data_IF_213668934212
#
_entry.id   IF_213668934212
#
_cell.length_a   1.000
_cell.length_b   1.000
_cell.length_c   1.000
_cell.angle_alpha   90.00
_cell.angle_beta   90.00
_cell.angle_gamma   90.00
#
_symmetry.space_group_name_H-M   'P 1'
#
loop_
_entity.id
_entity.type
_entity.pdbx_description
1 polymer ?
#
# COMPACT_ATOMS: atom_id res chain seq x y z
N UNK A 1 22.47 -59.89 -4.13
CA UNK A 1 23.89 -59.94 -4.68
C UNK A 1 24.95 -60.10 -3.54
N UNK A 2 25.25 -58.79 -3.00
CA UNK A 2 26.21 -58.63 -2.15
C UNK A 2 26.38 -58.75 -0.76
N UNK A 3 25.09 -59.15 -0.06
CA UNK A 3 24.83 -59.74 1.26
C UNK A 3 25.97 -60.42 1.95
N UNK A 4 26.36 -61.93 1.44
CA UNK A 4 26.67 -62.22 2.13
C UNK A 4 28.31 -62.56 2.02
N UNK A 5 28.58 -61.27 1.13
CA UNK A 5 30.07 -61.26 0.98
C UNK A 5 30.65 -59.91 2.26
N UNK A 6 31.64 -60.87 3.36
CA UNK A 6 32.52 -59.81 4.60
C UNK A 6 33.34 -58.84 4.26
N UNK A 7 33.50 -58.71 2.54
CA UNK A 7 34.27 -57.53 1.97
C UNK A 7 33.34 -56.81 1.42
N UNK A 8 32.16 -56.49 1.58
CA UNK A 8 31.34 -55.75 1.06
C UNK A 8 30.85 -54.51 2.67
N UNK A 9 30.47 -53.46 2.00
CA UNK A 9 29.93 -53.12 3.06
C UNK A 9 28.49 -51.82 2.76
N UNK A 10 27.49 -51.58 3.59
CA UNK A 10 26.19 -50.69 2.89
C UNK A 10 27.45 -49.32 3.70
N UNK A 11 26.98 -48.39 3.40
CA UNK A 11 27.23 -46.94 4.29
C UNK A 11 26.00 -45.93 4.00
N UNK A 12 25.05 -45.64 4.91
CA UNK A 12 24.11 -45.10 5.04
C UNK A 12 24.15 -43.42 5.49
N UNK A 13 23.76 -42.63 4.57
CA UNK A 13 24.64 -41.25 4.45
C UNK A 13 23.17 -40.21 4.76
N UNK A 14 22.41 -40.74 4.81
CA UNK A 14 21.22 -40.07 5.25
C UNK A 14 20.58 -39.96 6.71
N UNK A 15 20.50 -38.86 7.04
CA UNK A 15 20.36 -38.48 8.75
C UNK A 15 18.78 -39.18 8.78
N UNK A 16 17.71 -38.59 8.06
CA UNK A 16 16.43 -39.43 8.39
C UNK A 16 16.19 -40.76 7.92
N UNK A 17 17.26 -41.39 7.83
CA UNK A 17 17.02 -43.03 6.99
C UNK A 17 16.90 -43.54 8.55
N UNK A 18 16.01 -44.53 8.36
CA UNK A 18 16.10 -45.82 9.13
C UNK A 18 16.21 -46.52 8.98
N UNK A 19 17.42 -46.87 9.25
CA UNK A 19 18.63 -47.82 8.36
C UNK A 19 18.61 -49.25 9.37
N UNK A 20 18.00 -49.18 10.47
CA UNK A 20 18.17 -50.23 10.83
C UNK A 20 16.52 -51.04 10.51
N UNK A 21 15.52 -50.28 10.25
CA UNK A 21 14.23 -50.99 9.57
C UNK A 21 14.65 -51.45 8.23
N UNK A 22 15.14 -50.71 7.64
CA UNK A 22 15.31 -51.23 6.37
C UNK A 22 16.77 -52.16 5.64
N UNK A 23 17.58 -52.75 7.36
CA UNK A 23 18.29 -53.62 7.29
C UNK A 23 17.85 -55.11 7.53
N UNK A 24 16.18 -54.81 8.47
CA UNK A 24 15.72 -55.83 8.95
C UNK A 24 15.11 -57.23 8.00
N UNK A 25 14.49 -56.65 6.86
CA UNK A 25 14.48 -57.86 5.86
C UNK A 25 15.38 -58.63 5.83
N UNK A 26 16.59 -58.01 5.37
CA UNK A 26 17.84 -58.65 4.80
C UNK A 26 18.83 -59.46 5.87
N UNK A 27 18.43 -59.80 6.84
CA UNK A 27 19.13 -60.36 7.99
C UNK A 27 19.06 -61.69 8.12
N UNK A 28 19.93 -62.60 8.23
CA UNK A 28 21.12 -62.72 8.92
C UNK A 28 22.13 -61.68 7.19
N UNK A 29 22.68 -60.65 7.89
CA UNK A 29 23.37 -59.88 6.54
C UNK A 29 24.78 -59.91 6.78
N UNK A 30 25.93 -60.58 6.19
CA UNK A 30 27.42 -60.76 6.42
C UNK A 30 28.41 -59.27 6.43
N UNK A 31 27.63 -58.70 5.43
CA UNK A 31 28.37 -57.64 4.97
C UNK A 31 27.70 -56.31 6.30
N UNK A 32 29.08 -55.85 6.54
CA UNK A 32 28.75 -54.23 7.28
C UNK A 32 28.25 -53.56 6.89
N UNK A 33 26.88 -52.80 7.70
CA UNK A 33 26.22 -51.82 7.85
C UNK A 33 27.07 -50.31 8.83
N UNK A 34 27.07 -49.48 8.21
CA UNK A 34 27.51 -48.01 8.89
C UNK A 34 26.74 -46.86 8.63
N UNK A 35 26.19 -46.43 9.65
CA UNK A 35 25.50 -44.98 9.16
C UNK A 35 26.26 -43.88 10.06
N UNK A 36 26.45 -42.95 8.99
CA UNK A 36 27.60 -41.71 8.81
C UNK A 36 26.74 -40.81 8.38
N UNK A 37 25.50 -40.03 9.08
CA UNK A 37 24.95 -39.12 8.19
C UNK A 37 25.79 -37.85 7.92
N UNK A 38 25.54 -37.25 6.32
CA UNK A 38 25.98 -36.00 6.12
C UNK A 38 24.76 -35.24 5.97
N UNK A 39 24.67 -34.44 7.05
CA UNK A 39 23.80 -33.45 7.29
C UNK A 39 24.49 -31.91 6.63
N UNK A 40 24.33 -31.32 5.78
CA UNK A 40 24.48 -29.57 5.56
C UNK A 40 23.84 -29.32 5.97
N UNK A 41 22.96 -29.28 7.42
CA UNK A 41 21.72 -28.64 7.57
C UNK A 41 22.11 -27.61 8.30
N UNK A 42 21.90 -26.67 9.05
CA UNK A 42 22.69 -25.11 9.85
C UNK A 42 22.05 -25.98 11.20
N UNK A 43 22.97 -25.96 11.81
CA UNK A 43 23.00 -25.96 13.63
C UNK A 43 22.37 -25.25 14.26
N UNK A 44 21.85 -25.77 15.27
CA UNK A 44 21.69 -24.76 16.67
C UNK A 44 22.91 -23.39 17.00
N UNK A 45 23.94 -23.15 16.69
CA UNK A 45 24.83 -22.50 16.85
C UNK A 45 25.03 -21.36 15.71
N UNK A 46 25.13 -21.98 14.45
CA UNK A 46 25.37 -21.89 13.44
C UNK A 46 23.76 -20.42 13.29
N UNK A 47 22.80 -21.07 13.77
CA UNK A 47 21.40 -20.83 13.30
C UNK A 47 21.44 -19.45 14.38
N UNK A 48 21.79 -19.44 15.82
CA UNK A 48 21.86 -18.35 16.47
C UNK A 48 22.37 -17.50 16.30
N UNK A 49 23.60 -17.79 15.62
CA UNK A 49 24.97 -17.36 15.44
C UNK A 49 24.36 -16.13 13.95
N UNK A 50 23.13 -16.56 13.24
CA UNK A 50 23.06 -15.63 11.78
C UNK A 50 22.03 -15.14 12.15
N UNK A 51 21.30 -15.87 13.09
CA UNK A 51 19.88 -14.70 13.60
C UNK A 51 20.04 -13.49 14.50
N UNK A 52 21.67 -13.71 15.42
CA UNK A 52 22.24 -12.54 16.04
C UNK A 52 23.14 -11.33 15.25
N UNK A 53 23.55 -11.75 14.01
CA UNK A 53 24.43 -11.02 12.77
C UNK A 53 22.77 -10.27 12.13
N UNK A 54 22.21 -11.09 11.21
CA UNK A 54 21.26 -10.25 10.62
C UNK A 54 20.24 -9.59 11.08
N UNK A 55 20.03 -9.78 12.58
CA UNK A 55 19.02 -9.02 13.63
C UNK A 55 17.72 -8.78 12.45
N UNK A 56 17.15 -9.83 12.42
CA UNK A 56 15.68 -9.43 11.93
C UNK A 56 14.67 -9.11 12.50
N UNK A 57 14.04 -7.75 11.90
CA UNK A 57 12.67 -7.37 12.38
C UNK A 57 11.75 -8.20 13.13
N UNK A 58 11.20 -9.46 12.42
CA UNK A 58 10.53 -10.53 13.09
C UNK A 58 11.24 -11.79 12.30
N UNK A 59 11.34 -12.47 13.36
CA UNK A 59 11.75 -13.96 13.29
C UNK A 59 10.48 -15.12 13.17
N UNK A 60 10.30 -15.40 12.02
CA UNK A 60 9.20 -16.60 11.70
C UNK A 60 10.10 -17.99 11.64
N UNK A 61 10.10 -18.73 12.83
CA UNK A 61 10.34 -20.42 12.88
C UNK A 61 9.77 -21.41 13.66
N UNK A 62 9.89 -22.51 13.64
CA UNK A 62 9.01 -23.44 13.64
C UNK A 62 8.95 -23.56 15.05
N UNK A 63 7.57 -23.72 16.08
CA UNK A 63 7.68 -23.81 17.68
C UNK A 63 8.77 -25.49 17.98
N UNK A 64 9.05 -25.73 17.58
CA UNK A 64 9.79 -27.36 17.95
C UNK A 64 11.44 -26.69 18.25
N UNK A 65 11.66 -25.40 17.43
CA UNK A 65 13.29 -24.97 17.89
C UNK A 65 12.97 -24.22 18.76
N UNK A 66 11.98 -23.43 19.36
CA UNK A 66 12.51 -22.18 20.41
C UNK A 66 12.31 -23.14 21.72
N UNK A 67 12.04 -24.64 22.13
CA UNK A 67 11.93 -25.51 23.38
C UNK A 67 13.43 -26.17 23.20
N UNK A 68 13.73 -26.35 24.63
CA UNK A 68 14.87 -27.65 24.72
C UNK A 68 14.59 -28.78 23.96
N UNK A 69 15.58 -29.23 23.40
CA UNK A 69 15.65 -30.47 23.28
C UNK A 69 15.16 -31.40 23.91
N UNK A 70 14.80 -32.76 24.29
CA UNK A 70 14.78 -33.42 25.34
C UNK A 70 16.02 -33.91 25.95
N UNK A 71 16.63 -34.43 25.06
CA UNK A 71 18.10 -35.09 25.37
C UNK A 71 19.43 -34.04 25.46
N UNK A 72 19.21 -33.00 25.16
CA UNK A 72 20.29 -31.80 24.82
C UNK A 72 19.71 -30.64 25.24
N UNK A 73 19.65 -29.72 26.26
CA UNK A 73 18.68 -29.10 26.85
C UNK A 73 19.25 -27.44 25.88
N UNK A 74 20.74 -27.86 25.69
CA UNK A 74 21.57 -26.51 25.42
C UNK A 74 20.88 -26.39 23.80
N UNK A 75 20.42 -27.13 23.13
CA UNK A 75 19.65 -26.72 21.97
C UNK A 75 18.61 -26.37 21.60
N UNK A 76 18.69 -25.42 21.42
CA UNK A 76 17.10 -23.93 21.04
C UNK A 76 17.68 -22.90 20.35
N UNK A 77 16.71 -22.47 19.62
CA UNK A 77 17.09 -20.85 19.35
C UNK A 77 16.46 -20.02 20.35
N UNK A 78 17.93 -19.10 20.60
CA UNK A 78 17.46 -18.21 21.43
C UNK A 78 16.99 -17.43 21.24
N UNK A 79 15.84 -16.79 21.69
CA UNK A 79 15.01 -15.84 21.51
C UNK A 79 15.87 -14.37 21.24
N UNK A 80 15.22 -14.05 20.43
CA UNK A 80 16.13 -12.70 19.88
C UNK A 80 15.55 -11.60 20.89
N UNK A 81 15.61 -10.23 21.30
CA UNK A 81 14.96 -9.16 21.48
C UNK A 81 13.72 -8.71 20.54
N UNK A 82 13.68 -9.20 19.26
CA UNK A 82 12.32 -8.99 18.48
C UNK A 82 11.42 -10.08 18.18
N UNK A 83 10.11 -9.46 17.65
CA UNK A 83 9.41 -9.86 17.71
C UNK A 83 9.74 -11.68 17.05
N UNK A 84 9.33 -12.43 17.87
CA UNK A 84 9.05 -14.20 17.05
C UNK A 84 8.27 -14.41 16.99
N UNK A 85 7.51 -14.79 15.84
CA UNK A 85 6.34 -15.71 15.54
C UNK A 85 6.77 -17.33 15.40
N UNK A 86 6.32 -17.92 15.94
CA UNK A 86 6.76 -19.50 15.52
C UNK A 86 5.06 -20.18 14.75
N UNK A 87 5.43 -21.61 14.63
CA UNK A 87 4.49 -22.27 13.92
C UNK A 87 4.59 -23.61 13.78
N UNK A 88 3.64 -24.39 13.30
CA UNK A 88 3.78 -25.74 13.55
C UNK A 88 2.47 -26.11 12.22
N UNK A 89 3.23 -26.88 11.52
CA UNK A 89 2.63 -27.70 10.58
C UNK A 89 1.11 -27.34 10.15
N UNK A 90 0.91 -26.80 8.71
CA UNK A 90 -0.47 -26.62 8.28
C UNK A 90 -0.78 -25.31 9.04
N UNK A 91 -0.29 -24.63 9.94
CA UNK A 91 -0.84 -23.69 10.52
C UNK A 91 -0.72 -22.16 9.99
N UNK A 92 -1.90 -21.44 9.34
CA UNK A 92 -1.80 -20.28 8.76
C UNK A 92 -1.12 -19.39 9.64
N UNK A 93 -0.23 -18.53 9.21
CA UNK A 93 0.66 -17.51 10.05
C UNK A 93 0.49 -15.91 9.48
N UNK A 94 -0.44 -15.45 10.12
CA UNK A 94 -0.63 -13.52 9.55
C UNK A 94 0.83 -13.07 9.81
N UNK A 95 1.35 -12.37 8.46
CA UNK A 95 2.84 -11.54 8.85
C UNK A 95 2.28 -10.20 9.04
N UNK A 96 3.18 -9.45 10.02
CA UNK A 96 2.57 -8.15 9.85
C UNK A 96 3.53 -7.19 9.14
N UNK A 97 3.01 -7.59 7.87
CA UNK A 97 3.38 -6.62 6.64
C UNK A 97 3.15 -5.02 6.78
N UNK A 98 3.61 -4.12 7.33
CA UNK A 98 3.56 -2.93 7.80
C UNK A 98 4.02 -2.26 6.76
N UNK A 99 3.38 -1.91 5.30
CA UNK A 99 3.74 -1.24 4.41
C UNK A 99 2.35 -0.06 4.26
N UNK A 100 3.11 0.92 4.31
CA UNK A 100 2.23 2.33 4.29
C UNK A 100 2.23 3.40 3.08
N UNK A 101 3.51 3.28 2.38
CA UNK A 101 3.88 3.72 1.27
C UNK A 101 4.64 3.02 0.47
N UNK A 102 4.54 3.21 -0.73
CA UNK A 102 4.93 2.49 -1.80
C UNK A 102 5.67 3.79 -2.83
N UNK A 103 6.59 2.94 -3.98
CA UNK A 103 7.33 4.12 -4.64
C UNK A 103 6.57 3.73 -6.30
N UNK A 104 6.42 5.07 -6.43
CA UNK A 104 5.54 5.03 -7.65
C UNK A 104 6.83 6.18 -8.60
N UNK A 105 6.79 5.59 -9.69
CA UNK A 105 7.28 6.35 -10.63
C UNK A 105 6.40 7.08 -11.62
N UNK A 106 6.82 7.77 -12.39
CA UNK A 106 6.47 9.00 -13.28
C UNK A 106 6.81 8.40 -14.68
N UNK A 107 6.07 8.47 -15.82
CA UNK A 107 6.78 7.72 -16.80
C UNK A 107 6.95 9.30 -17.88
N UNK A 108 8.49 9.21 -18.78
CA UNK A 108 8.72 9.98 -19.61
C UNK A 108 7.74 10.96 -19.84
N UNK A 109 6.37 10.30 -20.50
CA UNK A 109 5.32 11.22 -21.32
C UNK A 109 4.90 11.95 -20.37
N UNK A 110 4.14 11.64 -19.20
CA UNK A 110 3.90 12.06 -18.10
C UNK A 110 4.94 13.38 -17.51
N UNK A 111 5.78 12.79 -17.04
CA UNK A 111 6.68 14.07 -16.46
C UNK A 111 6.71 15.30 -17.30
N UNK A 112 6.97 15.18 -19.05
CA UNK A 112 6.70 16.26 -20.14
C UNK A 112 5.37 17.41 -19.46
N UNK A 113 4.26 16.30 -19.11
CA UNK A 113 3.19 17.32 -19.18
C UNK A 113 2.92 17.91 -17.40
N UNK A 114 4.18 17.73 -16.63
CA UNK A 114 3.56 18.56 -15.53
C UNK A 114 4.05 19.87 -15.45
N UNK A 115 3.30 21.01 -15.31
CA UNK A 115 3.42 22.24 -15.16
C UNK A 115 3.69 23.08 -13.46
N UNK A 116 4.28 22.91 -12.93
CA UNK A 116 4.52 23.38 -11.86
C UNK A 116 4.19 24.83 -11.35
N UNK A 117 3.33 25.13 -10.83
CA UNK A 117 3.08 26.48 -10.10
C UNK A 117 3.79 26.84 -8.90
N UNK A 118 3.84 28.02 -8.46
CA UNK A 118 4.34 28.45 -7.22
C UNK A 118 2.78 28.95 -6.47
N UNK A 119 2.74 28.59 -5.42
CA UNK A 119 1.95 28.56 -4.50
C UNK A 119 2.42 29.98 -3.48
N UNK A 120 3.90 30.31 -3.25
CA UNK A 120 4.26 31.00 -2.63
C UNK A 120 5.03 30.30 -1.70
N UNK A 121 6.39 31.26 -0.87
CA UNK A 121 6.89 30.77 0.41
C UNK A 121 7.83 29.49 -0.59
N UNK A 122 8.23 29.40 -1.85
CA UNK A 122 9.37 28.67 -2.48
C UNK A 122 8.65 27.35 -2.76
N UNK A 123 7.28 27.14 -2.83
CA UNK A 123 6.60 25.63 -2.42
C UNK A 123 6.01 25.66 -4.12
N UNK A 124 6.53 25.18 -4.85
CA UNK A 124 6.20 24.79 -6.23
C UNK A 124 5.36 23.39 -6.57
N UNK A 125 4.03 23.44 -6.69
CA UNK A 125 3.04 22.38 -6.80
C UNK A 125 2.45 22.19 -7.45
N UNK A 126 2.10 21.12 -8.21
CA UNK A 126 1.72 20.34 -10.08
C UNK A 126 0.71 19.48 -9.66
N UNK A 127 -0.25 18.98 -10.34
CA UNK A 127 -1.30 18.01 -10.26
C UNK A 127 -1.33 16.94 -11.29
N UNK A 128 -1.00 15.96 -10.81
CA UNK A 128 -0.84 14.88 -11.74
C UNK A 128 -2.41 13.75 -11.85
N UNK A 129 -2.73 13.78 -13.13
CA UNK A 129 -3.61 12.62 -13.08
C UNK A 129 -3.37 11.68 -14.13
N UNK A 130 -3.28 10.32 -13.73
CA UNK A 130 -2.95 9.52 -14.76
C UNK A 130 -3.34 7.98 -14.32
N UNK A 131 -2.76 7.11 -15.34
CA UNK A 131 -3.37 5.61 -14.97
C UNK A 131 -2.38 5.16 -14.49
N UNK A 132 -1.91 4.23 -13.04
CA UNK A 132 -1.57 3.79 -12.48
C UNK A 132 -1.33 2.39 -12.63
N UNK A 133 -0.52 1.71 -14.03
CA UNK A 133 0.04 0.40 -14.27
C UNK A 133 1.07 -0.41 -12.90
N UNK A 134 0.94 -1.07 -12.17
CA UNK A 134 1.14 -2.17 -11.52
C UNK A 134 1.64 -3.47 -12.36
N UNK A 135 2.78 -3.79 -12.18
CA UNK A 135 3.65 -4.60 -12.76
C UNK A 135 5.06 -5.21 -11.91
N UNK A 136 4.79 -6.46 -11.84
CA UNK A 136 6.14 -6.78 -10.80
C UNK A 136 6.39 -6.30 -9.49
N UNK A 137 5.38 -5.68 -9.14
CA UNK A 137 6.05 -4.69 -8.13
C UNK A 137 6.49 -3.16 -8.33
N UNK A 138 6.09 -3.02 -9.03
CA UNK A 138 6.86 -1.63 -9.91
C UNK A 138 5.80 -0.88 -10.04
N UNK A 139 5.53 0.65 -9.80
CA UNK A 139 4.46 1.13 -10.24
C UNK A 139 4.64 2.66 -10.86
N UNK A 140 3.98 2.21 -12.18
CA UNK A 140 4.38 3.51 -12.79
C UNK A 140 2.62 4.38 -13.55
N UNK A 141 3.20 5.50 -13.36
CA UNK A 141 1.94 6.52 -13.95
C UNK A 141 2.34 6.88 -15.45
N UNK A 142 1.45 6.57 -15.89
CA UNK A 142 1.55 6.89 -17.50
C UNK A 142 -0.11 7.83 -17.45
N UNK A 143 0.30 8.59 -18.50
CA UNK A 143 -0.66 9.84 -19.31
C UNK A 143 -1.66 8.77 -19.37
N UNK A 144 -3.83 9.21 -19.19
CA UNK A 144 -4.79 8.84 -19.55
C UNK A 144 -4.67 8.89 -20.84
N UNK A 145 -5.47 8.06 -21.56
CA UNK A 145 -5.29 7.88 -23.24
C UNK A 145 -5.59 9.24 -23.92
N UNK A 146 -5.62 9.75 -24.49
CA UNK A 146 -6.33 10.79 -25.54
C UNK A 146 -7.57 10.13 -26.60
N UNK A 147 -8.63 10.24 -25.84
CA UNK A 147 -9.32 10.03 -26.63
C UNK A 147 -9.99 10.89 -27.60
N UNK A 148 -8.78 11.44 -28.58
CA UNK A 148 -9.41 12.08 -29.66
C UNK A 148 -8.78 11.81 -31.13
N UNK A 149 -7.82 10.37 -30.75
CA UNK A 149 -7.48 9.79 -32.45
C UNK A 149 -8.35 8.75 -32.99
N UNK A 150 -9.54 8.16 -32.83
CA UNK A 150 -10.61 7.37 -33.45
C UNK A 150 -11.77 7.79 -33.75
N UNK A 151 -12.88 9.20 -34.12
CA UNK A 151 -13.83 8.78 -34.06
C UNK A 151 -14.17 9.25 -35.62
N UNK A 152 -15.18 8.90 -36.18
CA UNK A 152 -15.76 9.65 -37.68
C UNK A 152 -16.57 10.46 -37.39
N UNK A 153 -16.47 11.26 -38.45
CA UNK A 153 -17.50 12.85 -37.81
C UNK A 153 -18.77 12.46 -37.56
N UNK A 154 -19.68 11.75 -37.32
CA UNK A 154 -20.63 11.31 -37.76
C UNK A 154 -21.66 10.76 -36.85
N UNK A 155 -20.91 10.05 -35.56
CA UNK A 155 -21.67 9.54 -34.27
C UNK A 155 -22.04 10.57 -33.37
N UNK A 156 -23.09 10.33 -32.25
CA UNK A 156 -23.84 10.70 -32.02
C UNK A 156 -22.23 10.60 -30.54
N UNK A 157 -21.76 11.62 -29.70
CA UNK A 157 -20.96 11.75 -28.59
C UNK A 157 -21.21 10.71 -27.42
N UNK A 158 -20.46 9.11 -27.27
CA UNK A 158 -20.61 8.47 -26.11
C UNK A 158 -20.24 9.30 -24.94
N UNK A 159 -21.38 8.81 -23.58
CA UNK A 159 -21.28 9.45 -22.57
C UNK A 159 -19.78 9.57 -22.02
N UNK A 160 -19.59 10.43 -21.96
CA UNK A 160 -17.73 10.71 -21.21
C UNK A 160 -17.23 9.12 -20.67
N UNK A 161 -16.36 8.75 -21.03
CA UNK A 161 -15.62 7.29 -19.98
C UNK A 161 -14.64 8.04 -18.42
N UNK A 162 -14.37 7.46 -17.17
CA UNK A 162 -13.95 7.92 -16.37
C UNK A 162 -12.61 8.74 -16.79
N UNK A 163 -11.82 8.17 -17.44
CA UNK A 163 -10.66 8.92 -18.12
C UNK A 163 -11.03 10.44 -18.39
N UNK A 164 -11.91 10.08 -19.06
CA UNK A 164 -12.74 12.03 -19.90
C UNK A 164 -12.94 13.00 -18.87
N UNK A 165 -13.61 12.04 -17.52
CA UNK A 165 -13.69 12.85 -16.48
C UNK A 165 -12.80 13.04 -16.12
N UNK A 166 -11.61 12.62 -15.59
CA UNK A 166 -10.27 12.47 -14.80
C UNK A 166 -9.83 13.92 -15.38
N UNK A 167 -9.78 13.97 -16.59
CA UNK A 167 -8.63 15.13 -17.38
C UNK A 167 -9.31 16.11 -17.06
N UNK A 168 -11.00 16.39 -17.16
CA UNK A 168 -11.71 17.14 -16.71
C UNK A 168 -11.72 18.00 -15.51
N UNK A 169 -11.22 17.58 -14.79
CA UNK A 169 -11.20 17.62 -13.34
C UNK A 169 -10.32 18.41 -13.36
N UNK A 170 -10.49 19.82 -12.78
CA UNK A 170 -10.00 20.77 -11.85
C UNK A 170 -9.82 20.76 -10.39
N UNK A 171 -8.64 21.21 -9.94
CA UNK A 171 -8.60 20.90 -8.35
C UNK A 171 -8.01 22.81 -7.94
N UNK A 172 -9.02 23.25 -7.16
CA UNK A 172 -8.84 24.43 -6.97
C UNK A 172 -8.37 24.81 -5.48
N UNK A 173 -7.41 26.19 -5.11
CA UNK A 173 -6.69 25.83 -3.91
C UNK A 173 -6.61 27.66 -3.44
N UNK A 174 -6.22 27.44 -2.67
CA UNK A 174 -6.27 28.90 -1.80
C UNK A 174 -7.29 29.17 -0.76
N UNK A 175 -7.16 30.26 -0.03
CA UNK A 175 -8.07 30.40 1.07
C UNK A 175 -9.15 31.49 0.24
N UNK A 176 -10.64 31.17 0.95
CA UNK A 176 -11.53 32.06 0.28
C UNK A 176 -11.88 32.90 0.73
N UNK A 177 -11.73 34.32 0.17
CA UNK A 177 -11.72 35.81 0.69
C UNK A 177 -13.61 35.99 1.38
N UNK A 178 -14.03 35.88 2.31
CA UNK A 178 -15.47 35.59 2.50
C UNK A 178 -16.17 37.34 1.71
N UNK A 179 -15.19 38.42 2.18
CA UNK A 179 -16.13 39.73 1.85
C UNK A 179 -15.74 39.75 0.17
N UNK A 180 -15.12 39.19 -0.06
CA UNK A 180 -15.06 39.14 -2.01
C UNK A 180 -16.36 38.18 -3.16
N UNK A 181 -16.53 37.00 -1.52
CA UNK A 181 -17.44 35.48 -2.10
C UNK A 181 -18.74 36.64 -1.93
N UNK A 182 -18.88 37.27 -1.04
CA UNK A 182 -20.02 37.84 -0.23
C UNK A 182 -20.57 39.19 -1.44
N UNK A 183 -19.45 39.84 -2.07
CA UNK A 183 -19.91 41.05 -2.88
C UNK A 183 -20.68 40.18 -4.46
N UNK A 184 -19.67 39.13 -4.80
CA UNK A 184 -19.40 38.35 -5.68
C UNK A 184 -21.36 37.80 -5.38
N UNK A 185 -21.98 37.54 -4.36
CA UNK A 185 -23.14 37.01 -4.46
C UNK A 185 -24.31 37.77 -4.40
N UNK A 186 -23.99 38.73 -3.61
CA UNK A 186 -24.78 40.57 -4.33
C UNK A 186 -24.95 40.35 -5.63
N UNK A 187 -24.15 40.48 -6.45
CA UNK A 187 -23.73 40.37 -8.09
C UNK A 187 -24.86 39.85 -8.68
N UNK A 188 -24.49 38.39 -8.59
CA UNK A 188 -24.90 37.45 -8.95
C UNK A 188 -26.97 37.39 -8.17
N UNK A 189 -26.52 38.13 -7.64
CA UNK A 189 -28.69 38.19 -7.02
C UNK A 189 -28.96 38.09 -5.94
N UNK A 190 -28.08 37.80 -4.96
CA UNK A 190 -28.28 36.93 -3.82
C UNK A 190 -28.56 37.91 -3.03
N UNK A 191 -29.59 38.40 -2.43
CA UNK A 191 -29.96 39.07 -1.04
C UNK A 191 -29.97 38.48 0.13
N UNK A 192 -29.55 39.24 1.77
CA UNK A 192 -30.50 39.09 2.48
C UNK A 192 -29.19 38.03 3.31
N UNK A 193 -27.99 38.13 2.84
CA UNK A 193 -26.59 37.80 3.18
C UNK A 193 -26.32 38.07 4.85
N UNK A 194 -26.58 36.91 5.93
CA UNK A 194 -26.16 37.39 7.18
C UNK A 194 -24.67 36.60 7.57
N UNK A 195 -23.62 37.71 8.63
CA UNK A 195 -22.51 36.62 8.41
C UNK A 195 -22.33 36.72 9.87
N UNK A 196 -21.93 35.70 10.42
CA UNK A 196 -21.83 35.44 11.88
C UNK A 196 -20.39 34.70 11.89
N UNK A 197 -19.86 35.55 13.13
CA UNK A 197 -18.46 34.98 13.28
C UNK A 197 -17.96 34.50 14.60
N UNK A 198 -17.70 32.79 14.86
CA UNK A 198 -17.86 32.69 16.33
C UNK A 198 -16.20 32.22 16.43
N UNK A 199 -15.70 32.68 17.01
CA UNK A 199 -13.88 32.35 16.86
C UNK A 199 -13.40 32.66 15.68
N UNK A 200 -12.38 31.68 15.26
CA UNK A 200 -11.97 31.18 13.78
C UNK A 200 -13.32 30.73 12.40
N UNK A 201 -14.53 30.33 12.93
CA UNK A 201 -15.36 29.86 12.06
C UNK A 201 -16.06 30.81 11.77
N UNK A 202 -15.84 31.12 10.55
CA UNK A 202 -17.16 32.24 9.75
C UNK A 202 -18.14 31.83 8.91
N UNK A 203 -19.56 31.91 9.49
CA UNK A 203 -20.96 31.26 8.62
C UNK A 203 -21.37 32.18 7.97
N UNK A 204 -21.85 32.44 6.79
CA UNK A 204 -22.54 32.94 5.62
C UNK A 204 -24.02 32.55 5.52
N UNK A 205 -24.85 32.80 6.52
CA UNK A 205 -26.62 32.86 6.04
C UNK A 205 -27.04 33.45 5.03
N UNK A 206 -27.68 32.60 4.07
CA UNK A 206 -28.62 33.43 2.75
C UNK A 206 -30.36 32.57 3.02
N UNK A 207 -30.68 33.85 3.90
CA UNK A 207 -32.02 33.85 4.33
C UNK A 207 -33.06 33.10 3.68
N UNK A 208 -33.40 34.31 2.60
CA UNK A 208 -33.80 33.72 1.37
C UNK A 208 -33.82 32.44 0.43
N UNK A 209 -32.66 31.72 0.99
CA UNK A 209 -32.21 30.54 -0.14
C UNK A 209 -31.71 29.36 0.62
N UNK A 210 -32.24 29.26 2.08
CA UNK A 210 -32.08 28.24 3.13
C UNK A 210 -30.86 27.56 2.77
N UNK A 211 -29.58 28.67 2.99
CA UNK A 211 -28.39 27.96 2.35
C UNK A 211 -27.45 28.81 3.59
N UNK A 212 -26.68 27.48 4.17
CA UNK A 212 -25.59 28.02 5.12
C UNK A 212 -24.23 27.72 4.38
N UNK A 213 -23.12 28.23 4.65
CA UNK A 213 -21.58 28.84 4.03
C UNK A 213 -20.95 28.22 5.47
N UNK A 214 -20.07 27.46 5.70
CA UNK A 214 -19.14 27.75 6.95
C UNK A 214 -17.69 27.22 6.49
N UNK A 215 -16.89 28.87 6.69
CA UNK A 215 -15.28 28.94 6.32
C UNK A 215 -14.80 28.68 7.85
N UNK A 216 -13.96 27.32 7.52
CA UNK A 216 -12.77 26.99 8.85
C UNK A 216 -11.59 27.24 7.83
N UNK A 217 -10.17 26.83 8.97
CA UNK A 217 -9.36 26.95 8.48
C UNK A 217 -8.55 26.39 7.14
N UNK A 218 -9.17 25.10 6.90
CA UNK A 218 -8.88 23.98 5.66
C UNK A 218 -9.90 23.46 5.21
N UNK A 219 -11.00 24.17 5.37
CA UNK A 219 -12.61 23.62 4.62
C UNK A 219 -13.52 24.78 4.59
N UNK A 220 -14.21 24.62 3.88
CA UNK A 220 -15.07 25.20 3.32
C UNK A 220 -16.69 24.15 3.32
N UNK A 221 -17.69 24.46 4.21
CA UNK A 221 -18.60 23.20 3.94
C UNK A 221 -20.02 24.66 3.23
N UNK A 222 -20.58 23.76 2.47
CA UNK A 222 -22.05 24.42 1.91
C UNK A 222 -23.09 23.51 2.12
N UNK A 223 -24.06 24.01 2.81
CA UNK A 223 -24.88 22.88 3.08
C UNK A 223 -26.40 24.21 2.53
N UNK A 224 -26.76 23.61 1.42
CA UNK A 224 -27.91 24.15 0.38
C UNK A 224 -29.45 23.07 0.61
N UNK A 225 -30.29 23.92 1.06
CA UNK A 225 -31.52 22.95 0.76
C UNK A 225 -32.39 23.57 -0.46
N UNK A 226 -31.58 24.19 -1.34
CA UNK A 226 -32.40 24.73 -2.59
C UNK A 226 -32.44 24.60 -3.87
N UNK A 227 -32.74 24.91 -5.12
CA UNK A 227 -33.15 24.63 -6.17
C UNK A 227 -31.21 24.12 -7.11
N UNK A 228 -31.31 23.25 -7.81
CA UNK A 228 -30.23 23.17 -8.42
C UNK A 228 -29.66 23.98 -9.23
N UNK A 229 -30.58 25.05 -9.55
CA UNK A 229 -30.09 25.91 -10.07
C UNK A 229 -29.38 27.10 -9.35
N UNK A 230 -29.33 27.34 -8.10
CA UNK A 230 -29.08 27.99 -7.22
C UNK A 230 -27.61 27.33 -6.57
N UNK A 231 -28.14 25.52 -6.69
CA UNK A 231 -26.37 24.72 -6.07
C UNK A 231 -25.29 25.26 -7.58
N UNK A 232 -25.58 25.27 -8.64
CA UNK A 232 -24.50 25.90 -9.60
C UNK A 232 -24.32 27.01 -9.70
N UNK A 233 -25.12 28.12 -9.42
CA UNK A 233 -24.24 29.71 -9.05
C UNK A 233 -23.81 29.75 -7.95
N UNK A 234 -23.86 29.18 -6.75
CA UNK A 234 -23.05 28.84 -5.58
C UNK A 234 -21.21 29.00 -5.80
N UNK A 235 -22.00 27.06 -6.27
CA UNK A 235 -20.50 26.41 -7.11
C UNK A 235 -19.74 27.88 -8.35
N UNK A 236 -20.25 28.37 -9.26
CA UNK A 236 -19.26 28.91 -10.03
C UNK A 236 -19.06 30.44 -9.70
N UNK A 237 -19.73 30.65 -8.26
CA UNK A 237 -19.46 32.00 -7.91
C UNK A 237 -18.41 31.90 -7.08
N UNK A 238 -18.12 30.07 -5.80
CA UNK A 238 -17.58 30.01 -4.89
C UNK A 238 -16.00 29.69 -5.87
N UNK A 239 -16.23 28.96 -6.90
CA UNK A 239 -15.03 28.41 -7.90
C UNK A 239 -14.11 29.74 -8.42
N UNK A 240 -15.28 30.53 -8.78
CA UNK A 240 -14.31 31.65 -9.59
C UNK A 240 -13.28 32.45 -8.42
N UNK A 241 -13.70 32.28 -7.03
CA UNK A 241 -13.05 33.13 -6.10
C UNK A 241 -11.18 32.09 -5.58
N UNK A 242 -11.64 31.34 -6.17
CA UNK A 242 -10.23 30.07 -5.91
C UNK A 242 -9.20 30.21 -7.12
N UNK A 243 -8.19 29.77 -6.65
CA UNK A 243 -7.08 29.39 -8.16
C UNK A 243 -7.58 28.00 -8.69
N UNK A 244 -7.16 27.98 -9.63
CA UNK A 244 -7.58 26.30 -10.18
C UNK A 244 -6.17 26.28 -10.85
N UNK A 245 -5.40 24.82 -10.28
CA UNK A 245 -4.32 23.98 -11.05
C UNK A 245 -4.98 24.42 -12.37
#
# INVERSE_FOLDING_TARGET
MWGHNVNNSIIFTEPDFPYLQVLAPFQPLAMKAFYCPIDTSLNYQQANKLIKELKPNVLVIPEAYTKPHPNAPNLFIEQPDKKIITFKCGEIIRLPLKRKLDRVYITYDMAQKIVPRDVGNGVTVSTITGVLEVKDKVHNIHPCADSSNDKPSGSKMPPPSREDVLKNTKYEYGTLDVDLLKKRLIQDGITNIKVERTGNVVMLHLINEDTTIKFDENETHIICGGKQSLRLKLRDSVLKCLQSF
#
